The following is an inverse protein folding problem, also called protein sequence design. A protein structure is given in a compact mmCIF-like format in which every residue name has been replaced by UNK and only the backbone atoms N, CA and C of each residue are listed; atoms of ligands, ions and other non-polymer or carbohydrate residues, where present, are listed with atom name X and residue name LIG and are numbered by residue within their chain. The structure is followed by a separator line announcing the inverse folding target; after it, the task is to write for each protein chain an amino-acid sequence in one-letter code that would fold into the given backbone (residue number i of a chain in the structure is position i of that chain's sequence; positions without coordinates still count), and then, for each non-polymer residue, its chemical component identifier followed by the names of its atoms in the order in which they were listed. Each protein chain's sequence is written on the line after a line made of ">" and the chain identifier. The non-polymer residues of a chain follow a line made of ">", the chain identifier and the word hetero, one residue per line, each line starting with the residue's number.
data_IF_214912619956
#
_entry.id   IF_214912619956
#
_cell.length_a   1.000
_cell.length_b   1.000
_cell.length_c   1.000
_cell.angle_alpha   90.00
_cell.angle_beta   90.00
_cell.angle_gamma   90.00
#
_symmetry.space_group_name_H-M   'P 1'
#
loop_
_entity.id
_entity.type
_entity.pdbx_description
1 polymer ?
#
# COMPACT_ATOMS: atom_id res chain seq x y z
N UNK A 1 -75.71 1.88 46.12
CA UNK A 1 -77.24 0.91 46.34
C UNK A 1 -77.13 -0.18 45.52
N UNK A 2 -77.49 -0.75 46.94
CA UNK A 2 -77.89 -2.36 46.71
C UNK A 2 -77.09 -3.25 46.46
N UNK A 3 -76.20 -4.43 47.59
CA UNK A 3 -77.28 -5.02 48.50
C UNK A 3 -77.41 -6.90 47.77
N UNK A 4 -76.23 -7.74 48.47
CA UNK A 4 -76.34 -8.74 49.02
C UNK A 4 -77.28 -9.97 48.22
N UNK A 5 -76.33 -11.40 48.20
CA UNK A 5 -77.45 -12.18 49.12
C UNK A 5 -76.45 -13.36 49.22
N UNK A 6 -76.26 -13.73 50.42
CA UNK A 6 -76.07 -15.55 50.46
C UNK A 6 -76.99 -16.36 50.73
N UNK A 7 -76.09 -17.35 49.74
CA UNK A 7 -77.38 -18.66 50.68
C UNK A 7 -75.86 -20.44 50.75
N UNK A 8 -76.06 -20.43 51.37
CA UNK A 8 -75.48 -21.23 52.38
C UNK A 8 -76.13 -23.10 52.11
N UNK A 9 -75.62 -23.59 51.48
CA UNK A 9 -76.93 -25.24 51.92
C UNK A 9 -75.59 -26.34 52.18
N UNK A 10 -75.96 -26.92 53.06
CA UNK A 10 -74.71 -27.69 53.34
C UNK A 10 -75.60 -29.26 52.88
N UNK A 11 -74.90 -30.26 52.96
CA UNK A 11 -75.47 -31.77 52.62
C UNK A 11 -74.80 -32.72 52.90
N UNK A 12 -74.76 -33.78 53.35
CA UNK A 12 -73.37 -34.81 53.60
C UNK A 12 -73.23 -36.23 53.11
N UNK A 13 -72.26 -36.49 52.87
CA UNK A 13 -71.90 -37.72 52.94
C UNK A 13 -72.92 -38.98 52.05
N UNK A 14 -71.26 -39.35 51.11
CA UNK A 14 -71.38 -41.12 51.40
C UNK A 14 -69.69 -41.77 50.48
N UNK A 15 -69.34 -42.08 51.19
CA UNK A 15 -67.82 -42.77 50.99
C UNK A 15 -67.80 -43.96 49.92
N UNK A 16 -67.34 -43.58 49.10
CA UNK A 16 -66.78 -45.28 47.98
C UNK A 16 -65.30 -44.98 47.36
N UNK A 17 -64.47 -45.48 47.94
CA UNK A 17 -63.08 -45.64 47.74
C UNK A 17 -62.95 -46.16 46.04
N UNK A 18 -62.06 -45.40 45.79
CA UNK A 18 -61.48 -45.43 44.36
C UNK A 18 -60.11 -45.10 44.63
N UNK A 19 -59.51 -46.15 44.39
CA UNK A 19 -57.94 -46.33 44.27
C UNK A 19 -57.36 -45.51 43.16
N UNK A 20 -56.87 -44.19 43.61
CA UNK A 20 -56.50 -43.83 42.22
C UNK A 20 -54.88 -43.86 41.89
N UNK A 21 -54.36 -45.14 40.99
CA UNK A 21 -52.89 -45.12 40.83
C UNK A 21 -52.52 -43.38 40.16
N UNK A 22 -51.82 -42.84 40.84
CA UNK A 22 -51.27 -41.87 40.62
C UNK A 22 -49.85 -41.90 39.40
N UNK A 23 -50.29 -41.49 38.16
CA UNK A 23 -49.29 -41.57 37.13
C UNK A 23 -47.99 -41.11 37.58
N UNK A 24 -46.82 -41.77 37.68
CA UNK A 24 -45.39 -41.80 37.83
C UNK A 24 -45.23 -40.77 37.11
N UNK A 25 -45.09 -39.22 37.43
CA UNK A 25 -44.66 -38.50 36.57
C UNK A 25 -42.55 -38.57 36.54
N UNK A 26 -42.52 -39.73 35.52
CA UNK A 26 -40.93 -39.39 35.28
C UNK A 26 -40.44 -38.39 34.70
N UNK A 27 -40.22 -37.86 35.54
CA UNK A 27 -39.15 -36.30 35.47
C UNK A 27 -38.40 -36.77 34.29
N UNK A 28 -38.44 -36.14 33.18
CA UNK A 28 -37.59 -36.30 32.00
C UNK A 28 -36.17 -36.10 32.50
N UNK A 29 -35.16 -36.45 32.32
CA UNK A 29 -33.97 -35.90 32.92
C UNK A 29 -33.38 -34.61 31.96
N UNK A 30 -33.82 -33.70 32.69
CA UNK A 30 -33.26 -32.27 32.08
C UNK A 30 -31.57 -32.77 31.64
N UNK A 31 -31.63 -32.25 30.49
CA UNK A 31 -30.21 -32.38 29.87
C UNK A 31 -29.35 -31.64 30.29
N UNK A 32 -28.84 -31.51 31.54
CA UNK A 32 -28.03 -30.60 32.39
C UNK A 32 -26.22 -30.37 31.82
N UNK A 33 -26.46 -31.17 30.74
CA UNK A 33 -25.44 -30.50 30.31
C UNK A 33 -25.47 -29.70 28.78
N UNK A 34 -26.28 -28.97 28.49
CA UNK A 34 -26.57 -28.28 27.10
C UNK A 34 -26.86 -27.07 28.38
N UNK A 35 -27.32 -27.10 29.42
CA UNK A 35 -27.68 -25.58 30.00
C UNK A 35 -26.54 -24.19 29.83
N UNK A 36 -26.87 -23.45 29.51
CA UNK A 36 -25.84 -22.11 29.35
C UNK A 36 -25.40 -21.98 30.92
N UNK A 37 -23.92 -21.37 31.23
CA UNK A 37 -22.96 -21.09 32.31
C UNK A 37 -22.72 -20.44 32.28
N UNK A 38 -22.42 -19.49 33.23
CA UNK A 38 -21.57 -18.49 32.91
C UNK A 38 -20.09 -18.93 34.48
N UNK A 39 -18.65 -18.83 33.97
CA UNK A 39 -18.01 -19.38 35.17
C UNK A 39 -16.96 -18.69 35.17
N UNK A 40 -16.39 -17.96 36.72
CA UNK A 40 -15.24 -17.31 37.08
C UNK A 40 -14.00 -18.05 37.05
N UNK A 41 -12.83 -17.98 36.20
CA UNK A 41 -11.68 -18.38 36.57
C UNK A 41 -11.01 -17.49 37.68
N UNK A 42 -10.20 -18.12 38.58
CA UNK A 42 -9.42 -17.06 39.37
C UNK A 42 -8.00 -16.86 38.26
N UNK A 43 -7.96 -15.75 37.69
CA UNK A 43 -6.45 -15.63 37.35
C UNK A 43 -5.78 -14.62 38.12
N UNK A 44 -3.85 -15.04 37.75
CA UNK A 44 -2.77 -13.92 38.60
C UNK A 44 -2.54 -12.81 38.05
N UNK A 45 -2.05 -12.00 37.61
CA UNK A 45 -1.51 -10.86 37.09
C UNK A 45 -0.75 -11.17 35.85
N UNK A 46 -1.32 -11.00 34.70
CA UNK A 46 -0.71 -10.83 33.31
C UNK A 46 -0.25 -9.99 32.80
N UNK A 47 0.33 -9.93 31.40
CA UNK A 47 0.49 -8.49 30.22
C UNK A 47 0.47 -9.16 29.15
N UNK A 48 0.32 -10.85 29.03
CA UNK A 48 0.00 -11.00 27.31
C UNK A 48 -0.78 -12.13 27.66
N UNK A 49 -1.36 -12.26 26.56
CA UNK A 49 -2.69 -13.19 25.96
C UNK A 49 -2.33 -13.85 24.96
N UNK A 50 -2.39 -15.20 25.07
CA UNK A 50 -2.16 -16.26 23.97
C UNK A 50 -3.75 -17.21 24.29
N UNK A 51 -4.23 -16.64 22.84
CA UNK A 51 -5.99 -17.29 22.03
C UNK A 51 -5.84 -18.44 21.16
N UNK A 52 -5.92 -19.60 21.88
CA UNK A 52 -6.54 -20.62 20.33
C UNK A 52 -7.58 -21.40 20.80
N UNK A 53 -8.83 -21.55 19.39
CA UNK A 53 -9.58 -22.33 19.82
C UNK A 53 -10.93 -21.18 18.99
N UNK A 54 -12.00 -21.75 18.59
CA UNK A 54 -13.10 -21.17 18.01
C UNK A 54 -13.77 -20.31 19.13
N UNK A 55 -13.26 -19.40 20.02
CA UNK A 55 -13.89 -18.91 20.90
C UNK A 55 -14.24 -17.27 20.40
N UNK A 56 -15.61 -16.80 20.84
CA UNK A 56 -15.59 -14.88 20.60
C UNK A 56 -14.87 -14.50 21.87
N UNK A 57 -13.78 -13.74 22.04
CA UNK A 57 -13.09 -13.54 22.91
C UNK A 57 -13.35 -11.62 23.34
N UNK A 58 -13.40 -11.24 24.16
CA UNK A 58 -13.66 -9.91 24.41
C UNK A 58 -12.98 -9.23 25.74
N UNK A 59 -11.54 -8.57 25.26
CA UNK A 59 -10.82 -7.58 26.38
C UNK A 59 -10.68 -6.54 26.84
N UNK A 60 -11.04 -6.08 27.98
CA UNK A 60 -10.81 -4.69 28.34
C UNK A 60 -9.49 -4.44 28.70
N UNK A 61 -8.45 -4.24 28.01
CA UNK A 61 -7.05 -3.81 28.51
C UNK A 61 -7.26 -2.97 30.07
N UNK A 62 -8.04 -2.17 30.22
CA UNK A 62 -8.21 -1.16 31.24
C UNK A 62 -8.63 -1.88 32.65
N UNK A 63 -9.73 -2.72 32.62
CA UNK A 63 -10.31 -3.88 33.66
C UNK A 63 -9.32 -4.22 34.54
N UNK A 64 -9.28 -4.69 35.62
CA UNK A 64 -8.48 -5.59 36.69
C UNK A 64 -8.35 -7.09 35.90
N UNK A 65 -7.57 -8.06 36.42
CA UNK A 65 -6.88 -9.35 36.13
C UNK A 65 -8.36 -10.09 36.56
N UNK A 66 -9.34 -10.39 35.30
CA UNK A 66 -10.54 -11.21 35.53
C UNK A 66 -10.49 -12.34 34.53
N UNK A 67 -10.95 -13.38 34.17
CA UNK A 67 -11.54 -14.49 33.58
C UNK A 67 -12.76 -14.94 33.53
N UNK A 68 -13.55 -14.94 32.55
CA UNK A 68 -15.06 -15.20 32.55
C UNK A 68 -15.59 -16.14 31.27
N UNK A 69 -15.69 -16.76 31.26
CA UNK A 69 -16.31 -17.97 30.16
C UNK A 69 -18.10 -18.44 30.54
N UNK A 70 -18.55 -17.74 29.36
CA UNK A 70 -19.88 -18.38 28.99
C UNK A 70 -20.21 -18.98 27.93
N UNK A 71 -21.13 -20.03 27.64
CA UNK A 71 -21.57 -20.63 27.07
C UNK A 71 -21.89 -22.60 27.54
N UNK A 72 -22.14 -23.55 26.84
CA UNK A 72 -22.39 -24.63 27.61
C UNK A 72 -21.59 -25.14 28.36
N UNK A 73 -22.03 -25.62 29.67
CA UNK A 73 -21.15 -26.54 30.58
C UNK A 73 -20.46 -27.45 29.61
N UNK A 74 -20.98 -28.60 29.30
CA UNK A 74 -20.04 -29.14 28.85
C UNK A 74 -18.53 -28.49 27.27
N UNK A 75 -18.71 -27.44 26.93
CA UNK A 75 -17.87 -26.77 25.94
C UNK A 75 -17.22 -25.71 27.21
N UNK A 76 -17.28 -25.42 28.43
CA UNK A 76 -16.48 -24.83 28.99
C UNK A 76 -15.34 -25.40 29.78
N UNK A 77 -16.22 -26.65 29.83
CA UNK A 77 -15.13 -27.88 30.56
C UNK A 77 -13.69 -28.32 30.03
N UNK A 78 -14.17 -28.09 28.12
CA UNK A 78 -12.64 -28.37 27.19
C UNK A 78 -12.04 -27.40 26.97
N UNK A 79 -11.87 -26.46 27.40
CA UNK A 79 -11.41 -24.77 27.30
C UNK A 79 -10.42 -24.98 28.86
N UNK A 80 -9.43 -25.44 28.53
CA UNK A 80 -7.79 -25.05 29.26
C UNK A 80 -7.29 -23.32 29.35
N UNK A 81 -7.58 -22.90 30.91
CA UNK A 81 -6.99 -21.37 31.18
C UNK A 81 -6.14 -21.70 31.84
N UNK A 82 -5.04 -21.27 31.74
CA UNK A 82 -3.93 -21.08 32.56
C UNK A 82 -2.80 -19.81 32.53
N UNK A 83 -2.10 -19.18 33.53
CA UNK A 83 -1.45 -18.08 33.38
C UNK A 83 0.05 -18.95 33.63
N UNK A 84 1.11 -18.28 32.54
CA UNK A 84 2.13 -19.17 32.50
C UNK A 84 3.05 -17.92 32.85
N UNK A 85 4.20 -17.73 33.49
CA UNK A 85 4.82 -16.90 33.76
C UNK A 85 3.90 -14.99 34.34
N UNK A 86 4.09 -14.77 32.65
CA UNK A 86 2.87 -13.24 32.38
C UNK A 86 2.05 -13.67 31.76
N UNK A 87 1.69 -14.89 31.42
CA UNK A 87 0.92 -14.48 29.83
C UNK A 87 -0.11 -15.80 30.33
N UNK A 88 -1.63 -15.45 29.98
CA UNK A 88 -2.69 -16.01 30.05
C UNK A 88 -2.91 -16.83 28.88
N UNK A 89 -3.17 -17.94 28.79
CA UNK A 89 -3.07 -19.06 27.99
C UNK A 89 -4.65 -19.50 27.76
N UNK A 90 -5.65 -19.56 26.78
CA UNK A 90 -6.98 -19.87 26.21
C UNK A 90 -6.67 -20.69 25.32
N UNK A 91 -7.05 -21.93 25.89
CA UNK A 91 -7.17 -22.96 24.37
C UNK A 91 -8.31 -24.43 24.76
N UNK A 92 -8.02 -25.26 23.62
CA UNK A 92 -8.72 -25.78 23.44
C UNK A 92 -8.14 -26.93 24.85
N UNK A 93 -8.48 -28.35 25.80
CA UNK A 93 -7.93 -29.32 25.90
C UNK A 93 -7.55 -30.10 25.37
N UNK A 94 -5.97 -30.54 25.33
CA UNK A 94 -5.47 -30.93 24.35
C UNK A 94 -6.16 -32.62 25.21
N UNK A 95 -6.73 -33.65 24.44
CA UNK A 95 -7.17 -34.83 23.88
C UNK A 95 -6.26 -35.19 22.80
N UNK A 96 -5.98 -36.24 23.38
CA UNK A 96 -5.07 -37.47 22.36
C UNK A 96 -6.55 -38.71 21.42
N UNK A 97 -6.68 -38.08 20.85
CA UNK A 97 -7.79 -39.21 19.69
C UNK A 97 -8.35 -37.70 18.26
N UNK A 98 -8.39 -37.92 17.17
CA UNK A 98 -9.16 -37.56 16.39
C UNK A 98 -10.99 -38.05 16.51
N UNK A 99 -11.55 -36.65 17.01
CA UNK A 99 -13.13 -36.66 16.87
C UNK A 99 -13.53 -35.53 15.81
N UNK A 100 -13.55 -36.15 14.77
CA UNK A 100 -14.11 -35.16 13.73
C UNK A 100 -15.80 -35.08 14.20
N UNK A 101 -15.95 -33.97 15.25
CA UNK A 101 -17.74 -34.40 15.40
C UNK A 101 -18.82 -33.10 14.40
N UNK A 102 -19.04 -33.72 13.17
CA UNK A 102 -19.40 -32.97 11.88
C UNK A 102 -20.51 -33.48 12.78
N UNK A 103 -20.96 -32.05 13.68
CA UNK A 103 -22.88 -31.62 12.91
C UNK A 103 -23.57 -31.46 14.18
N UNK A 104 -23.78 -30.25 14.85
CA UNK A 104 -24.63 -29.48 15.12
C UNK A 104 -24.36 -28.09 15.26
N UNK A 105 -24.60 -26.57 14.77
CA UNK A 105 -24.15 -25.35 15.35
C UNK A 105 -24.10 -25.94 16.74
N UNK A 106 -22.57 -25.37 17.31
CA UNK A 106 -22.37 -25.11 18.61
C UNK A 106 -22.67 -23.83 19.13
N UNK A 107 -23.23 -23.14 20.38
CA UNK A 107 -22.72 -21.88 20.56
C UNK A 107 -21.67 -21.70 20.45
N UNK A 108 -21.18 -20.37 20.01
CA UNK A 108 -20.27 -19.63 20.39
C UNK A 108 -19.72 -19.77 22.17
N UNK A 109 -18.67 -20.04 22.57
CA UNK A 109 -18.00 -19.48 23.65
C UNK A 109 -17.60 -18.17 23.85
N UNK A 110 -18.11 -17.17 24.62
CA UNK A 110 -17.73 -15.94 24.62
C UNK A 110 -16.99 -16.47 26.26
N UNK A 111 -15.36 -15.44 25.62
CA UNK A 111 -14.53 -15.67 27.29
C UNK A 111 -14.64 -13.93 27.27
N UNK A 112 -14.31 -13.37 28.36
CA UNK A 112 -14.67 -11.93 28.86
C UNK A 112 -13.40 -12.11 29.41
N UNK A 113 -12.34 -11.25 29.51
CA UNK A 113 -11.15 -10.88 29.77
C UNK A 113 -10.53 -9.62 29.96
N UNK A 114 -10.79 -9.23 31.85
CA UNK A 114 -9.61 -7.95 32.22
C UNK A 114 -8.11 -8.22 32.23
N UNK A 115 -7.48 -7.19 31.69
CA UNK A 115 -6.28 -6.86 31.45
C UNK A 115 -5.73 -5.84 31.64
N UNK A 116 -5.59 -5.12 32.93
CA UNK A 116 -5.33 -3.56 33.10
C UNK A 116 -3.83 -3.00 32.59
N UNK A 117 -2.61 -4.06 32.32
CA UNK A 117 -1.47 -4.05 31.72
C UNK A 117 -0.90 -4.36 30.44
N UNK A 118 -1.72 -4.89 29.40
CA UNK A 118 -1.92 -5.42 28.55
C UNK A 118 -1.00 -5.48 27.59
N UNK A 119 -0.02 -5.85 27.05
CA UNK A 119 2.01 -5.49 26.52
C UNK A 119 1.46 -6.65 24.94
N UNK A 120 0.90 -7.65 25.08
CA UNK A 120 1.02 -8.33 23.59
C UNK A 120 -0.16 -9.17 23.83
N UNK A 121 -0.90 -9.61 22.35
CA UNK A 121 -1.95 -10.71 22.40
C UNK A 121 -1.44 -11.31 21.11
N UNK A 122 -1.38 -12.58 21.03
CA UNK A 122 -1.56 -13.48 20.02
C UNK A 122 -2.66 -14.14 19.88
N UNK A 123 -3.18 -14.17 18.79
CA UNK A 123 -4.70 -14.89 18.29
C UNK A 123 -4.17 -15.91 16.83
N UNK A 124 -3.94 -17.46 17.69
CA UNK A 124 -3.86 -18.81 17.01
C UNK A 124 -5.08 -19.38 16.65
N UNK A 125 -6.36 -18.73 17.21
CA UNK A 125 -7.67 -19.35 17.13
C UNK A 125 -8.78 -18.70 15.75
N UNK A 126 -9.64 -19.58 15.48
CA UNK A 126 -10.67 -19.43 14.88
C UNK A 126 -12.04 -18.49 15.33
N UNK A 127 -11.73 -17.91 16.33
CA UNK A 127 -12.91 -17.21 16.86
C UNK A 127 -12.50 -15.68 16.84
N UNK A 128 -13.42 -14.81 16.85
CA UNK A 128 -13.24 -13.42 16.47
C UNK A 128 -12.92 -13.05 18.00
N UNK A 129 -11.90 -11.48 17.84
CA UNK A 129 -11.25 -11.22 19.20
C UNK A 129 -11.26 -9.50 19.16
N UNK A 130 -11.96 -9.16 19.65
CA UNK A 130 -12.13 -7.60 20.38
C UNK A 130 -11.42 -7.32 21.50
N UNK A 131 -10.65 -6.00 21.31
CA UNK A 131 -9.57 -5.53 22.38
C UNK A 131 -10.24 -4.01 22.78
N UNK A 132 -10.83 -3.83 23.78
CA UNK A 132 -10.91 -2.46 23.87
C UNK A 132 -9.90 -1.86 25.09
N UNK A 133 -9.98 -0.54 24.82
CA UNK A 133 -9.51 0.57 25.79
C UNK A 133 -7.50 -0.05 25.40
N UNK A 134 -6.99 -0.26 24.90
CA UNK A 134 -5.65 -0.67 25.07
C UNK A 134 -4.79 0.87 24.98
N UNK A 135 -3.96 0.80 26.14
CA UNK A 135 -2.86 2.05 26.35
C UNK A 135 -1.58 1.59 27.12
N UNK A 136 -0.48 2.49 26.73
CA UNK A 136 0.55 2.36 26.73
C UNK A 136 1.33 2.85 26.17
N UNK A 137 2.82 2.28 26.63
CA UNK A 137 4.13 2.51 25.56
C UNK A 137 4.23 1.97 24.73
N UNK A 138 3.95 0.47 24.52
CA UNK A 138 3.75 -0.68 23.54
C UNK A 138 3.32 -1.42 23.29
N UNK A 139 2.74 -1.96 22.03
CA UNK A 139 1.17 -3.14 22.17
C UNK A 139 1.71 -3.76 20.77
N UNK A 140 2.23 -5.47 20.90
CA UNK A 140 2.22 -5.80 20.50
C UNK A 140 0.40 -7.28 19.80
N UNK A 141 0.67 -7.14 18.70
CA UNK A 141 -0.51 -7.98 18.43
C UNK A 141 0.00 -9.02 17.02
N UNK A 142 -0.13 -10.52 17.14
CA UNK A 142 0.01 -11.28 16.30
C UNK A 142 -1.22 -12.14 15.78
N UNK A 143 -1.60 -11.85 14.49
CA UNK A 143 -2.67 -12.71 13.95
C UNK A 143 -2.00 -13.57 13.59
N UNK A 144 -2.03 -15.26 13.86
CA UNK A 144 -1.71 -16.21 13.00
C UNK A 144 -2.95 -17.26 12.70
N UNK A 145 -4.34 -17.20 13.32
CA UNK A 145 -5.29 -17.92 13.08
C UNK A 145 -6.24 -17.23 11.80
N UNK A 146 -7.29 -18.15 11.64
CA UNK A 146 -8.47 -17.34 10.53
C UNK A 146 -9.62 -16.76 11.51
N UNK A 147 -9.12 -16.41 13.02
CA UNK A 147 -10.63 -15.67 13.47
C UNK A 147 -10.09 -13.95 13.43
N UNK A 148 -11.15 -13.06 13.32
CA UNK A 148 -10.50 -11.60 13.07
C UNK A 148 -10.26 -10.98 14.40
N UNK A 149 -9.40 -9.46 13.91
CA UNK A 149 -9.39 -9.24 15.56
C UNK A 149 -9.77 -7.69 15.33
N UNK A 150 -10.55 -6.81 15.78
CA UNK A 150 -10.76 -6.01 16.29
C UNK A 150 -10.13 -5.11 17.44
N UNK A 151 -9.54 -3.75 17.49
CA UNK A 151 -8.47 -3.25 18.21
C UNK A 151 -9.14 -1.78 18.62
N UNK A 152 -8.87 -1.54 19.89
CA UNK A 152 -9.12 0.50 19.79
C UNK A 152 -8.33 0.79 21.10
N UNK A 153 -8.06 2.03 21.27
CA UNK A 153 -7.31 2.30 22.10
C UNK A 153 -6.55 3.30 21.22
N UNK A 154 -5.04 3.51 22.36
CA UNK A 154 -3.63 4.51 21.89
C UNK A 154 -2.41 3.88 22.23
N UNK A 155 -1.20 3.58 21.22
CA UNK A 155 -0.16 3.48 21.92
C UNK A 155 0.91 4.62 21.28
N UNK A 156 2.27 4.65 21.75
CA UNK A 156 3.13 5.23 21.10
C UNK A 156 4.19 4.49 20.33
N UNK A 157 3.99 3.12 20.15
CA UNK A 157 4.77 1.98 19.57
C UNK A 157 3.66 0.67 19.26
N UNK A 158 3.80 0.29 18.25
CA UNK A 158 2.37 -0.65 17.87
C UNK A 158 3.50 -1.59 17.08
N UNK A 159 3.49 -2.75 17.08
CA UNK A 159 4.25 -3.98 16.53
C UNK A 159 3.23 -4.97 16.07
N UNK A 160 2.85 -5.26 14.98
CA UNK A 160 1.46 -5.73 14.01
C UNK A 160 2.34 -7.06 13.37
N UNK A 161 1.73 -8.30 13.15
CA UNK A 161 2.65 -9.38 12.36
C UNK A 161 0.63 -10.02 12.09
N UNK A 162 0.58 -10.27 10.95
CA UNK A 162 -0.18 -10.84 10.68
C UNK A 162 0.35 -12.16 9.82
N UNK A 163 -0.05 -13.25 10.10
CA UNK A 163 -0.02 -14.50 9.40
C UNK A 163 -1.03 -15.13 9.19
N UNK A 164 -1.83 -14.98 9.36
CA UNK A 164 -3.18 -15.57 9.60
C UNK A 164 -3.85 -15.40 8.03
N UNK A 165 -5.63 -15.86 7.95
CA UNK A 165 -6.31 -15.57 7.14
C UNK A 165 -7.52 -14.50 7.79
N UNK A 166 -7.56 -14.24 9.02
CA UNK A 166 -8.07 -13.26 9.73
C UNK A 166 -7.89 -12.02 9.50
N UNK A 167 -8.94 -10.81 9.64
CA UNK A 167 -8.75 -9.55 9.59
C UNK A 167 -8.10 -8.77 10.67
N UNK A 168 -7.47 -7.83 10.44
CA UNK A 168 -7.21 -7.31 11.29
C UNK A 168 -7.68 -5.64 11.17
N UNK A 169 -8.36 -4.77 11.94
CA UNK A 169 -9.47 -3.69 12.03
C UNK A 169 -8.97 -3.19 13.31
N UNK A 170 -7.75 -2.66 12.50
CA UNK A 170 -7.17 -1.75 13.78
C UNK A 170 -7.58 -0.02 13.76
N UNK A 171 -8.43 0.23 12.90
CA UNK A 171 -8.50 1.73 12.72
C UNK A 171 -9.00 2.19 13.90
N UNK A 172 -9.32 1.97 14.87
CA UNK A 172 -9.44 2.42 16.32
C UNK A 172 -8.53 2.77 16.61
N UNK A 173 -7.41 2.02 16.38
CA UNK A 173 -6.11 1.42 17.77
C UNK A 173 -5.31 2.94 16.92
N UNK A 174 -5.20 3.77 17.73
CA UNK A 174 -4.15 4.97 17.47
C UNK A 174 -2.68 5.12 17.73
N UNK A 175 -1.79 4.88 16.52
CA UNK A 175 -0.51 4.54 17.07
C UNK A 175 0.84 6.00 16.67
N UNK A 176 1.48 6.03 17.34
CA UNK A 176 2.71 7.02 16.71
C UNK A 176 3.67 6.08 15.81
N UNK A 177 4.22 5.39 16.21
CA UNK A 177 5.06 4.32 15.45
C UNK A 177 4.79 2.97 15.21
N UNK A 178 4.58 2.53 14.45
CA UNK A 178 4.16 1.21 13.39
C UNK A 178 4.85 0.43 12.49
N UNK A 179 5.22 -0.45 13.31
CA UNK A 179 6.21 -1.90 12.67
C UNK A 179 5.18 -3.11 12.43
N UNK A 180 4.53 -3.29 10.77
CA UNK A 180 3.61 -4.19 10.25
C UNK A 180 4.21 -5.06 9.42
N UNK A 181 4.00 -6.25 9.74
CA UNK A 181 4.44 -7.45 8.67
C UNK A 181 3.21 -8.22 8.61
N UNK A 182 3.46 -8.41 7.18
CA UNK A 182 1.85 -9.12 6.35
C UNK A 182 2.45 -10.02 5.84
N UNK A 183 1.94 -11.30 6.43
CA UNK A 183 2.50 -12.83 5.64
C UNK A 183 1.63 -13.83 5.42
N UNK A 184 0.56 -13.21 5.72
CA UNK A 184 -0.54 -14.00 5.85
C UNK A 184 -1.51 -13.56 4.41
N UNK A 185 -2.88 -13.92 4.17
CA UNK A 185 -3.56 -13.49 3.25
C UNK A 185 -4.45 -12.91 3.94
N UNK A 186 -5.19 -12.45 5.47
CA UNK A 186 -5.81 -11.84 5.72
C UNK A 186 -5.46 -10.33 5.79
N UNK A 187 -6.48 -9.12 5.53
CA UNK A 187 -6.43 -7.98 5.35
C UNK A 187 -5.87 -7.15 7.00
N UNK A 188 -5.27 -5.90 6.49
CA UNK A 188 -5.16 -5.61 7.50
C UNK A 188 -5.24 -3.81 7.38
N UNK A 189 -6.88 -3.34 8.49
CA UNK A 189 -6.62 -1.83 8.52
C UNK A 189 -6.55 -1.23 9.39
N UNK A 190 -5.89 0.02 9.14
CA UNK A 190 -4.75 0.79 9.93
C UNK A 190 -5.23 2.66 10.17
N UNK A 191 -5.37 3.13 11.20
CA UNK A 191 -5.64 4.74 11.08
C UNK A 191 -4.87 5.61 12.00
N UNK A 192 -5.00 7.13 11.95
CA UNK A 192 -4.04 7.77 12.81
C UNK A 192 -2.69 7.56 13.01
N UNK A 193 -1.70 6.57 12.27
CA UNK A 193 -0.68 6.78 12.66
C UNK A 193 0.15 8.43 12.27
N UNK A 194 0.92 8.75 13.43
CA UNK A 194 1.49 10.13 13.77
C UNK A 194 2.82 10.00 14.11
N UNK A 195 3.69 8.88 13.94
CA UNK A 195 5.44 8.57 13.68
C UNK A 195 5.76 8.63 12.22
N UNK A 196 6.00 6.97 12.65
CA UNK A 196 6.74 6.27 11.59
C UNK A 196 5.78 4.90 11.13
N UNK A 197 6.00 4.82 9.96
CA UNK A 197 5.35 3.76 9.81
C UNK A 197 5.96 2.81 8.54
N UNK A 198 6.64 1.41 9.08
CA UNK A 198 7.25 0.42 8.43
C UNK A 198 6.28 -0.71 8.11
N UNK A 199 6.21 -1.01 6.97
CA UNK A 199 5.24 -2.05 6.62
C UNK A 199 6.21 -3.46 5.38
N UNK A 200 6.39 -4.61 6.07
CA UNK A 200 6.93 -5.44 5.46
C UNK A 200 5.62 -6.27 4.98
N UNK A 201 5.31 -6.32 3.68
CA UNK A 201 3.81 -7.02 2.60
C UNK A 201 4.56 -8.22 2.26
N UNK A 202 4.45 -9.54 2.54
CA UNK A 202 4.93 -10.48 1.77
C UNK A 202 3.85 -11.68 1.42
N UNK A 203 2.97 -11.65 2.17
CA UNK A 203 1.86 -12.22 1.73
C UNK A 203 0.97 -11.71 0.91
N UNK A 204 -0.37 -12.21 0.52
CA UNK A 204 -1.21 -11.85 -0.15
C UNK A 204 -2.34 -10.92 0.27
N UNK A 205 -2.63 -10.52 1.79
CA UNK A 205 -3.18 -9.77 2.69
C UNK A 205 -3.11 -8.36 2.07
N UNK A 206 -4.02 -7.75 2.05
CA UNK A 206 -3.90 -6.08 1.30
C UNK A 206 -3.79 -5.26 2.82
N UNK A 207 -3.17 -4.27 2.52
CA UNK A 207 -2.83 -2.88 3.58
C UNK A 207 -3.61 -1.52 3.34
N UNK A 208 -4.69 -1.21 3.76
CA UNK A 208 -5.62 -0.04 4.14
C UNK A 208 -5.32 0.61 5.31
N UNK A 209 -4.41 2.18 5.06
CA UNK A 209 -3.46 2.76 6.36
C UNK A 209 -3.99 4.20 5.77
N UNK A 210 -5.11 4.90 6.89
CA UNK A 210 -5.99 6.29 6.63
C UNK A 210 -5.34 7.52 7.43
N UNK A 211 -5.48 8.47 6.78
CA UNK A 211 -5.44 9.51 8.07
C UNK A 211 -3.64 10.05 8.54
N UNK A 212 -2.96 9.34 7.85
CA UNK A 212 -1.70 9.02 8.51
C UNK A 212 -0.47 10.74 8.46
N UNK A 213 0.07 10.96 9.22
CA UNK A 213 0.40 11.96 9.30
C UNK A 213 1.96 11.63 9.93
N UNK A 214 2.76 10.79 8.91
CA UNK A 214 3.37 10.03 9.20
C UNK A 214 5.07 11.26 9.20
N UNK A 215 6.17 10.94 9.54
CA UNK A 215 7.33 11.82 9.69
C UNK A 215 8.16 10.60 8.71
N UNK A 216 7.75 9.76 8.25
CA UNK A 216 8.69 8.68 7.54
C UNK A 216 7.79 7.44 7.37
N UNK A 217 7.21 6.93 6.14
CA UNK A 217 6.78 5.97 5.56
C UNK A 217 7.99 4.65 4.97
N UNK A 218 8.39 3.37 5.02
CA UNK A 218 8.59 2.51 4.67
C UNK A 218 7.95 1.40 4.12
N UNK A 219 8.16 1.09 2.85
CA UNK A 219 7.03 0.25 2.77
C UNK A 219 8.09 -0.59 1.56
N UNK A 220 8.17 -2.31 1.70
CA UNK A 220 8.54 -3.28 1.39
C UNK A 220 7.81 -4.59 0.76
N UNK A 221 7.55 -4.15 -0.39
CA UNK A 221 6.40 -5.13 -0.98
C UNK A 221 6.68 -6.54 -1.16
N UNK A 222 7.08 -7.39 -1.16
CA UNK A 222 7.41 -8.78 -1.84
C UNK A 222 6.30 -9.89 -2.32
N UNK A 223 5.04 -9.55 -1.50
CA UNK A 223 3.80 -10.04 -2.19
C UNK A 223 2.96 -9.73 -3.16
N UNK A 224 1.76 -10.39 -3.37
CA UNK A 224 0.81 -9.86 -4.33
C UNK A 224 0.05 -9.08 -4.13
N UNK A 225 0.03 -8.97 -2.50
CA UNK A 225 -0.86 -8.06 -1.55
C UNK A 225 -0.72 -6.83 -2.01
N UNK A 226 -1.75 -5.54 -1.81
CA UNK A 226 -1.49 -4.21 -1.98
C UNK A 226 -1.63 -3.33 -0.82
N UNK A 227 -1.03 -2.32 -1.04
CA UNK A 227 -0.62 -1.09 0.20
C UNK A 227 -1.70 0.23 -0.73
N UNK A 228 -2.40 0.62 0.32
CA UNK A 228 -3.11 1.78 0.69
C UNK A 228 -3.13 2.84 1.15
N UNK A 229 -2.22 3.75 0.85
CA UNK A 229 -1.84 5.20 2.01
C UNK A 229 -2.54 6.26 1.39
N UNK A 230 -3.32 6.67 2.89
CA UNK A 230 -4.02 8.26 2.71
C UNK A 230 -3.54 9.01 3.89
N UNK A 231 -3.71 10.00 3.80
CA UNK A 231 -2.90 11.16 4.43
C UNK A 231 -1.90 11.94 4.13
N UNK A 232 -0.78 12.03 4.70
CA UNK A 232 0.43 13.00 4.86
C UNK A 232 1.66 12.31 5.02
N UNK A 233 2.89 12.21 4.67
CA UNK A 233 4.74 11.67 4.75
C UNK A 233 5.07 13.01 4.60
N UNK A 234 6.20 13.06 5.39
CA UNK A 234 7.62 13.28 4.89
C UNK A 234 8.46 13.02 4.10
N UNK A 235 8.79 11.94 4.30
CA UNK A 235 9.40 10.93 3.39
C UNK A 235 8.76 9.42 3.08
N UNK A 236 8.96 9.41 1.90
CA UNK A 236 8.77 7.92 1.57
C UNK A 236 9.91 7.01 0.79
N UNK A 237 10.19 5.91 1.52
CA UNK A 237 10.94 4.56 0.80
C UNK A 237 10.15 3.41 0.73
N UNK A 238 10.13 3.53 -0.55
CA UNK A 238 9.21 2.16 -1.09
C UNK A 238 10.10 1.34 -2.12
N UNK A 239 9.95 -0.19 -1.84
CA UNK A 239 10.45 -0.97 -2.54
C UNK A 239 9.66 -2.12 -3.11
N UNK A 240 9.80 -2.48 -4.34
CA UNK A 240 8.25 -3.48 -4.58
C UNK A 240 9.42 -4.36 -5.57
N UNK A 241 9.18 -5.47 -5.31
CA UNK A 241 9.35 -6.40 -5.86
C UNK A 241 8.58 -7.85 -5.82
N UNK A 242 7.22 -8.12 -5.24
CA UNK A 242 5.84 -8.37 -6.10
C UNK A 242 5.22 -8.06 -6.68
N UNK A 243 3.86 -8.54 -7.24
CA UNK A 243 2.90 -8.13 -7.80
C UNK A 243 2.12 -7.51 -7.51
N UNK A 244 2.24 -6.97 -6.14
CA UNK A 244 1.20 -6.46 -5.20
C UNK A 244 1.12 -4.50 -5.68
N UNK A 245 0.15 -4.06 -6.16
CA UNK A 245 0.27 -2.71 -5.80
C UNK A 245 0.30 -2.03 -4.67
N UNK A 246 0.94 -0.47 -4.91
CA UNK A 246 1.12 0.34 -3.57
C UNK A 246 0.43 1.87 -4.48
N UNK A 247 -0.88 2.00 -3.82
CA UNK A 247 -1.57 3.03 -4.03
C UNK A 247 -1.27 3.98 -3.21
N UNK A 248 -0.19 5.55 -3.13
CA UNK A 248 0.26 5.98 -2.38
C UNK A 248 -0.60 7.37 -3.34
N UNK A 249 -1.23 7.70 -4.09
CA UNK A 249 -1.70 9.21 -4.72
C UNK A 249 -2.60 9.69 -3.76
N UNK A 250 -2.97 9.07 -2.80
CA UNK A 250 -3.97 9.85 -1.44
C UNK A 250 -3.50 10.38 -0.13
N UNK A 251 -1.82 9.73 -0.27
CA UNK A 251 -0.74 10.19 0.41
C UNK A 251 0.05 11.37 -0.15
N UNK A 252 -0.23 12.32 0.73
CA UNK A 252 0.18 13.36 0.34
C UNK A 252 1.97 13.27 0.70
N UNK A 253 2.82 13.65 0.17
CA UNK A 253 4.52 13.31 0.57
C UNK A 253 5.29 14.81 0.31
N UNK A 254 5.60 15.38 1.31
CA UNK A 254 5.87 16.72 1.33
C UNK A 254 7.66 16.95 1.29
N UNK A 255 8.20 16.35 1.80
CA UNK A 255 9.47 16.20 1.34
C UNK A 255 9.99 15.10 0.14
N UNK A 256 10.95 13.85 0.56
CA UNK A 256 11.45 13.14 0.05
C UNK A 256 10.81 11.63 -0.29
N UNK A 257 11.06 11.21 -2.01
CA UNK A 257 10.50 10.08 -2.21
C UNK A 257 11.39 9.50 -2.78
N UNK A 258 11.72 7.76 -2.32
CA UNK A 258 12.59 7.03 -3.26
C UNK A 258 11.76 5.97 -3.89
N UNK A 259 11.80 5.05 -4.40
CA UNK A 259 11.07 4.25 -5.33
C UNK A 259 11.73 3.77 -6.22
N UNK A 260 12.13 1.98 -5.46
CA UNK A 260 12.37 1.35 -6.05
C UNK A 260 11.49 -0.45 -6.75
N UNK A 261 11.60 -0.50 -8.34
CA UNK A 261 10.33 -1.33 -8.35
C UNK A 261 11.33 -2.46 -9.33
N UNK A 262 11.15 -3.39 -8.83
CA UNK A 262 11.33 -4.59 -9.38
C UNK A 262 10.58 -5.64 -10.30
N UNK A 263 9.61 -5.49 -9.44
CA UNK A 263 8.40 -6.67 -9.68
C UNK A 263 7.32 -5.77 -10.52
N UNK A 264 5.99 -6.62 -11.18
CA UNK A 264 5.58 -6.28 -11.66
C UNK A 264 4.12 -5.40 -11.66
N UNK A 265 4.20 -5.42 -9.90
CA UNK A 265 3.06 -4.26 -9.44
C UNK A 265 3.07 -2.40 -9.68
N UNK A 266 2.33 -1.80 -9.78
CA UNK A 266 1.96 -0.96 -9.81
C UNK A 266 2.31 0.66 -8.72
N UNK A 267 2.83 1.22 -9.03
CA UNK A 267 2.63 2.49 -8.18
C UNK A 267 2.57 3.91 -8.46
N UNK A 268 1.51 4.72 -7.17
CA UNK A 268 1.30 5.86 -7.53
C UNK A 268 2.06 6.61 -5.92
N UNK A 269 2.66 7.58 -6.27
CA UNK A 269 3.32 8.46 -5.59
C UNK A 269 3.10 10.04 -5.60
N UNK A 270 2.33 11.17 -4.80
CA UNK A 270 2.24 12.40 -4.94
C UNK A 270 1.69 13.38 -3.51
N UNK A 271 2.09 14.57 -4.02
CA UNK A 271 2.70 15.46 -2.94
C UNK A 271 2.85 16.56 -3.52
N UNK A 272 3.71 17.48 -2.50
CA UNK A 272 4.98 18.50 -3.05
C UNK A 272 6.23 17.85 -2.71
N UNK A 273 6.56 16.64 -3.82
CA UNK A 273 7.93 15.92 -3.33
C UNK A 273 9.36 16.72 -3.72
N UNK A 274 9.61 17.25 -2.88
CA UNK A 274 10.96 18.26 -3.05
C UNK A 274 12.38 17.81 -3.32
N UNK A 275 12.34 15.95 -2.95
CA UNK A 275 13.67 15.22 -3.73
C UNK A 275 12.89 13.99 -4.36
N UNK A 276 13.58 13.53 -5.43
CA UNK A 276 13.26 12.39 -5.74
C UNK A 276 13.91 11.30 -7.01
N UNK A 277 14.27 9.99 -5.97
CA UNK A 277 14.82 9.10 -6.62
C UNK A 277 14.25 7.68 -7.50
N UNK A 278 14.16 7.49 -8.12
CA UNK A 278 13.32 6.70 -9.09
C UNK A 278 13.55 5.61 -9.53
N UNK A 279 13.84 3.88 -9.39
CA UNK A 279 14.75 3.02 -10.15
C UNK A 279 13.31 2.09 -10.63
N UNK A 280 13.23 1.86 -11.85
CA UNK A 280 12.46 0.90 -12.53
C UNK A 280 12.98 -0.34 -13.19
N UNK A 281 13.08 -1.66 -12.37
CA UNK A 281 14.23 -2.17 -13.11
C UNK A 281 12.53 -3.25 -13.80
N UNK A 282 12.07 -3.84 -12.91
CA UNK A 282 10.15 -4.56 -13.28
C UNK A 282 9.41 -3.85 -14.46
N UNK A 283 8.64 -5.02 -15.00
CA UNK A 283 7.31 -4.49 -15.82
C UNK A 283 6.13 -3.27 -15.13
N UNK A 284 5.94 -3.25 -14.04
CA UNK A 284 4.76 -2.33 -13.49
C UNK A 284 5.10 -0.79 -13.89
N UNK A 285 4.00 0.01 -13.86
CA UNK A 285 4.19 1.21 -13.97
C UNK A 285 4.36 2.31 -12.47
N UNK A 286 5.25 3.31 -12.77
CA UNK A 286 5.09 4.21 -11.57
C UNK A 286 4.92 5.84 -12.01
N UNK A 287 4.03 6.04 -11.49
CA UNK A 287 3.25 7.95 -11.41
C UNK A 287 3.90 8.31 -10.38
N UNK A 288 4.27 9.77 -10.60
CA UNK A 288 4.66 9.91 -9.69
C UNK A 288 4.18 11.50 -10.57
N UNK A 289 3.17 11.94 -9.24
CA UNK A 289 2.46 13.68 -9.60
C UNK A 289 3.06 14.59 -8.48
N UNK A 290 2.63 16.22 -8.80
CA UNK A 290 3.36 17.13 -7.79
C UNK A 290 4.75 17.52 -7.55
N UNK A 291 5.30 16.98 -8.42
CA UNK A 291 6.48 17.31 -8.09
C UNK A 291 6.77 18.22 -8.18
N UNK A 292 8.18 18.76 -6.52
CA UNK A 292 8.31 20.10 -6.64
C UNK A 292 10.00 20.53 -6.23
N UNK A 293 10.78 19.58 -7.05
CA UNK A 293 12.43 18.66 -6.51
C UNK A 293 13.33 19.80 -7.26
N UNK A 294 13.90 20.16 -6.59
CA UNK A 294 15.51 21.33 -7.03
C UNK A 294 16.04 20.18 -8.05
N UNK A 295 16.36 18.74 -7.78
CA UNK A 295 16.94 17.73 -8.38
C UNK A 295 16.05 16.48 -8.56
N UNK A 296 15.64 15.51 -9.86
CA UNK A 296 14.99 14.67 -9.63
C UNK A 296 15.88 13.38 -10.41
N UNK A 297 16.39 12.50 -9.85
CA UNK A 297 16.72 11.37 -10.64
C UNK A 297 15.61 9.99 -11.00
N UNK A 298 15.86 9.32 -12.23
CA UNK A 298 15.32 7.95 -12.88
C UNK A 298 16.07 7.72 -13.39
N UNK A 299 16.47 6.35 -12.94
CA UNK A 299 16.69 4.75 -13.79
C UNK A 299 15.52 4.03 -14.29
N UNK A 300 15.49 3.74 -15.73
CA UNK A 300 14.64 2.85 -16.11
C UNK A 300 15.69 1.44 -16.81
N UNK A 301 15.86 0.45 -16.28
CA UNK A 301 16.37 -1.02 -17.03
C UNK A 301 15.64 -1.79 -17.50
N UNK A 302 14.38 -1.85 -16.67
CA UNK A 302 13.02 -2.71 -17.28
C UNK A 302 12.32 -2.31 -18.23
N UNK A 303 11.06 -2.84 -18.18
CA UNK A 303 10.18 -2.97 -19.41
C UNK A 303 8.63 -1.77 -18.74
N UNK A 304 9.01 -1.21 -17.68
CA UNK A 304 8.32 -1.15 -17.02
C UNK A 304 8.18 1.11 -17.17
N UNK A 305 6.97 1.27 -17.37
CA UNK A 305 6.56 3.12 -17.95
C UNK A 305 6.58 3.72 -16.96
N UNK A 306 7.00 4.96 -16.83
CA UNK A 306 7.23 5.67 -16.05
C UNK A 306 6.39 7.40 -16.45
N UNK A 307 5.50 7.60 -15.17
CA UNK A 307 4.88 9.04 -15.92
C UNK A 307 5.20 10.30 -14.54
N UNK A 308 5.95 11.19 -15.01
CA UNK A 308 6.14 12.19 -14.17
C UNK A 308 5.59 13.49 -14.20
N UNK A 309 5.25 14.25 -13.49
CA UNK A 309 4.33 15.04 -13.07
C UNK A 309 4.86 16.83 -12.10
N UNK A 310 4.73 17.62 -12.54
CA UNK A 310 5.24 18.61 -11.76
C UNK A 310 6.05 19.57 -12.02
N UNK A 311 6.99 20.14 -11.49
CA UNK A 311 8.26 20.95 -11.66
C UNK A 311 9.63 20.35 -11.22
N UNK A 312 10.53 20.81 -11.66
CA UNK A 312 11.76 20.01 -11.18
C UNK A 312 13.21 21.07 -11.77
N UNK A 313 13.87 21.25 -10.90
CA UNK A 313 15.05 22.17 -11.46
C UNK A 313 15.92 21.09 -12.38
N UNK A 314 16.78 20.29 -11.57
CA UNK A 314 17.53 19.64 -12.80
C UNK A 314 16.75 18.00 -12.83
N UNK A 315 16.35 17.91 -13.98
CA UNK A 315 16.09 16.08 -14.00
C UNK A 315 17.24 15.62 -14.87
N UNK A 316 17.60 13.83 -14.21
CA UNK A 316 18.13 13.35 -14.59
C UNK A 316 17.89 11.70 -14.72
N UNK A 317 17.84 11.40 -16.08
CA UNK A 317 16.91 10.49 -16.69
C UNK A 317 18.01 9.11 -17.33
N UNK A 318 18.32 7.98 -17.39
CA UNK A 318 18.96 6.45 -17.55
C UNK A 318 17.39 6.19 -18.37
N UNK A 319 17.58 6.15 -19.35
CA UNK A 319 16.61 4.65 -19.65
C UNK A 319 17.78 3.55 -20.64
N UNK A 320 17.78 2.53 -19.96
CA UNK A 320 18.50 1.08 -20.59
C UNK A 320 17.40 0.28 -21.26
N UNK A 321 16.36 -0.16 -20.49
CA UNK A 321 15.05 -0.80 -20.71
C UNK A 321 14.56 -0.16 -21.89
N UNK A 322 13.21 -1.29 -22.21
CA UNK A 322 11.92 -0.99 -22.95
C UNK A 322 11.36 0.24 -22.94
N UNK A 323 10.98 0.39 -21.56
CA UNK A 323 10.32 1.08 -21.04
C UNK A 323 9.98 2.59 -21.12
N UNK A 324 8.69 2.72 -21.52
CA UNK A 324 8.57 4.93 -21.66
C UNK A 324 8.51 5.76 -20.82
N UNK A 325 9.41 6.75 -20.83
CA UNK A 325 9.32 7.71 -19.63
C UNK A 325 8.31 8.84 -20.78
N UNK A 326 6.85 9.19 -19.75
CA UNK A 326 5.79 10.22 -20.08
C UNK A 326 6.56 11.52 -18.74
N UNK A 327 7.06 12.51 -19.48
CA UNK A 327 7.36 13.75 -17.99
C UNK A 327 6.65 14.70 -19.64
N UNK A 328 5.35 14.64 -19.94
CA UNK A 328 4.72 15.57 -20.70
C UNK A 328 3.91 16.41 -19.44
N UNK A 329 3.62 16.25 -18.58
CA UNK A 329 3.32 16.52 -16.96
C UNK A 329 4.27 17.46 -16.14
N UNK A 330 5.72 17.58 -16.55
CA UNK A 330 6.68 17.89 -15.77
C UNK A 330 7.41 19.20 -16.53
N UNK A 331 7.22 20.29 -15.91
CA UNK A 331 8.28 21.32 -15.99
C UNK A 331 9.78 21.22 -15.35
N UNK A 332 10.53 21.67 -16.16
CA UNK A 332 11.97 21.08 -16.02
C UNK A 332 12.53 22.26 -16.60
N UNK A 333 13.84 22.93 -15.52
CA UNK A 333 14.78 23.76 -15.75
C UNK A 333 15.86 23.22 -16.80
N UNK A 334 17.04 22.04 -16.36
CA UNK A 334 18.02 21.75 -17.15
C UNK A 334 16.96 20.16 -17.26
N UNK A 335 17.33 19.38 -18.54
CA UNK A 335 17.21 17.72 -18.62
C UNK A 335 18.05 17.20 -18.98
N UNK A 336 18.75 16.21 -18.54
CA UNK A 336 19.67 15.27 -18.72
C UNK A 336 19.26 13.58 -19.12
N UNK A 337 19.25 13.24 -20.39
CA UNK A 337 18.58 12.15 -20.65
C UNK A 337 19.97 11.05 -20.95
N UNK A 338 19.93 9.91 -21.49
CA UNK A 338 20.84 8.83 -21.48
C UNK A 338 20.36 7.76 -21.61
N UNK A 339 19.82 8.04 -22.91
CA UNK A 339 19.03 6.40 -23.87
C UNK A 339 19.94 5.46 -24.27
N UNK A 340 19.93 4.33 -23.93
CA UNK A 340 20.94 3.09 -24.36
C UNK A 340 19.67 1.88 -24.81
N UNK A 341 18.39 2.32 -24.62
CA UNK A 341 17.71 0.72 -24.27
C UNK A 341 16.63 1.68 -26.18
N UNK A 342 15.56 0.75 -26.30
CA UNK A 342 14.74 0.92 -27.40
C UNK A 342 13.55 2.06 -26.56
N UNK A 343 13.75 2.05 -25.49
CA UNK A 343 12.71 2.99 -24.87
C UNK A 343 12.59 4.28 -24.93
N UNK A 344 11.56 5.03 -24.90
CA UNK A 344 11.22 5.99 -25.34
C UNK A 344 11.05 7.41 -24.13
N UNK A 345 11.19 8.19 -24.20
CA UNK A 345 11.16 9.79 -23.29
C UNK A 345 10.42 10.99 -24.05
N UNK A 346 9.71 11.22 -23.58
CA UNK A 346 8.81 12.14 -23.66
C UNK A 346 9.02 13.39 -23.09
N UNK A 347 9.33 14.95 -23.06
CA UNK A 347 9.80 15.90 -22.11
C UNK A 347 9.12 17.09 -22.77
N UNK A 348 7.55 17.66 -22.20
CA UNK A 348 6.97 18.92 -23.20
C UNK A 348 7.50 20.03 -22.52
N UNK A 349 8.22 20.49 -21.34
CA UNK A 349 8.57 21.55 -21.43
C UNK A 349 9.87 21.64 -20.65
N UNK A 350 10.92 21.78 -21.34
CA UNK A 350 12.62 22.26 -20.78
C UNK A 350 12.98 23.68 -21.12
N UNK A 351 13.18 24.35 -19.84
CA UNK A 351 12.96 25.96 -19.60
C UNK A 351 14.48 26.37 -20.06
N UNK A 352 15.61 26.03 -19.78
CA UNK A 352 16.73 26.49 -20.18
C UNK A 352 17.50 25.39 -20.75
N UNK A 353 18.13 24.21 -20.48
CA UNK A 353 19.12 23.37 -21.08
C UNK A 353 18.70 21.69 -21.48
N UNK A 354 18.74 21.36 -22.32
CA UNK A 354 18.55 19.54 -22.56
C UNK A 354 19.55 19.13 -23.29
N UNK A 355 20.25 18.26 -22.36
CA UNK A 355 22.00 17.07 -22.71
C UNK A 355 20.78 16.09 -23.05
N UNK A 356 21.06 15.03 -24.18
CA UNK A 356 20.48 13.91 -24.59
C UNK A 356 21.60 12.98 -24.87
N UNK A 357 21.53 12.14 -24.84
CA UNK A 357 22.54 11.40 -25.19
C UNK A 357 22.00 9.98 -25.74
N UNK A 358 21.59 9.26 -27.15
CA UNK A 358 20.58 8.70 -27.18
C UNK A 358 21.96 7.37 -28.18
N UNK A 359 22.13 5.94 -27.78
CA UNK A 359 22.73 5.16 -28.16
C UNK A 359 22.00 3.85 -28.48
N UNK A 360 20.54 3.86 -28.16
CA UNK A 360 19.86 3.00 -28.83
C UNK A 360 19.11 3.28 -29.71
N UNK A 361 18.30 2.51 -30.03
CA UNK A 361 16.95 2.83 -31.21
C UNK A 361 16.13 3.55 -30.45
N UNK A 362 15.80 3.92 -29.25
CA UNK A 362 14.33 4.54 -28.35
C UNK A 362 14.75 6.07 -28.84
N UNK A 363 13.49 6.38 -28.89
CA UNK A 363 12.80 7.74 -29.56
C UNK A 363 13.08 8.86 -27.80
N UNK A 364 13.01 10.13 -28.73
CA UNK A 364 12.82 11.16 -27.85
C UNK A 364 12.14 12.09 -28.26
N UNK A 365 11.46 13.08 -27.90
CA UNK A 365 10.42 13.92 -28.25
C UNK A 365 10.35 14.72 -27.16
N UNK A 366 10.80 16.14 -27.35
CA UNK A 366 10.62 16.87 -26.18
C UNK A 366 10.58 18.47 -27.03
N UNK A 367 9.95 19.39 -26.07
CA UNK A 367 9.43 20.73 -26.40
C UNK A 367 10.63 21.52 -25.65
N UNK A 368 11.02 22.61 -26.29
CA UNK A 368 12.00 23.06 -25.51
C UNK A 368 11.80 24.94 -25.45
N UNK A 369 11.89 25.41 -24.86
CA UNK A 369 11.73 26.93 -24.78
C UNK A 369 12.99 27.90 -23.82
N UNK A 370 14.36 27.34 -24.16
CA UNK A 370 15.54 28.05 -23.26
C UNK A 370 16.64 27.89 -23.80
N UNK A 371 17.74 27.78 -23.34
CA UNK A 371 19.50 28.66 -23.92
C UNK A 371 19.86 27.29 -25.19
N UNK A 372 19.86 26.33 -24.39
CA UNK A 372 20.40 25.22 -25.41
C UNK A 372 20.12 23.92 -25.32
N UNK A 373 20.34 23.30 -26.74
CA UNK A 373 20.30 21.72 -26.69
C UNK A 373 21.53 21.08 -27.23
N UNK A 374 21.83 20.37 -26.52
CA UNK A 374 22.91 19.32 -26.57
C UNK A 374 22.38 18.26 -27.35
N UNK A 375 22.86 17.41 -28.15
CA UNK A 375 22.37 16.10 -29.04
C UNK A 375 23.07 15.28 -29.33
N UNK A 376 23.56 14.15 -28.77
CA UNK A 376 24.30 13.71 -29.34
C UNK A 376 23.59 11.73 -29.71
N UNK A 377 23.74 11.54 -30.77
CA UNK A 377 22.82 10.31 -31.44
C UNK A 377 24.31 9.40 -31.67
N UNK A 378 24.13 8.46 -31.60
CA UNK A 378 24.55 6.93 -31.78
C UNK A 378 24.29 6.07 -31.78
N UNK A 379 23.08 5.76 -32.84
CA UNK A 379 22.43 4.34 -33.11
C UNK A 379 21.35 4.84 -34.23
N UNK A 380 19.88 3.97 -34.30
CA UNK A 380 19.06 4.67 -35.00
C UNK A 380 17.96 4.73 -34.77
N UNK A 381 18.09 5.29 -33.50
CA UNK A 381 16.91 6.32 -32.90
C UNK A 381 16.46 7.76 -33.10
N UNK A 382 15.19 8.32 -33.34
CA UNK A 382 15.15 9.33 -33.02
C UNK A 382 14.70 10.60 -32.49
N UNK A 383 15.20 11.38 -32.65
CA UNK A 383 14.76 12.56 -32.07
C UNK A 383 13.73 13.89 -32.57
N UNK A 384 12.73 14.08 -32.35
CA UNK A 384 11.72 15.28 -32.05
C UNK A 384 12.07 16.02 -31.15
N UNK A 385 12.41 17.23 -31.83
CA UNK A 385 12.42 18.74 -30.85
C UNK A 385 11.61 19.50 -31.37
N UNK A 386 10.87 20.37 -30.66
CA UNK A 386 9.83 21.62 -31.07
C UNK A 386 10.49 22.76 -30.41
N UNK A 387 9.99 23.94 -30.04
CA UNK A 387 10.14 25.48 -29.77
C UNK A 387 11.03 25.92 -29.98
N UNK A 388 11.69 26.83 -28.85
CA UNK A 388 12.90 27.81 -29.36
C UNK A 388 14.02 27.58 -28.37
N UNK A 389 15.30 27.75 -28.93
CA UNK A 389 16.89 28.00 -28.30
C UNK A 389 17.61 28.47 -29.15
N UNK A 390 18.55 29.32 -28.10
CA UNK A 390 19.62 30.14 -28.49
C UNK A 390 20.21 29.58 -28.80
N UNK A 391 20.74 28.10 -29.27
CA UNK A 391 21.95 27.16 -29.47
C UNK A 391 21.46 25.73 -29.58
N UNK A 392 21.80 24.86 -30.88
CA UNK A 392 21.74 24.24 -31.05
C UNK A 392 23.08 23.27 -31.18
N UNK A 393 23.79 22.15 -30.65
CA UNK A 393 25.02 21.04 -30.77
C UNK A 393 24.39 20.20 -30.99
N UNK A 394 24.52 19.38 -32.16
CA UNK A 394 23.95 18.35 -32.53
C UNK A 394 25.01 17.42 -33.32
N UNK A 395 25.30 16.27 -32.75
CA UNK A 395 26.09 15.01 -33.16
C UNK A 395 25.29 13.91 -33.36
N UNK A 396 24.90 13.47 -35.00
CA UNK A 396 24.67 12.57 -35.46
C UNK A 396 25.81 10.90 -36.04
N UNK A 397 25.17 9.94 -35.25
CA UNK A 397 26.59 9.24 -35.89
C UNK A 397 25.49 7.88 -36.13
N UNK A 398 25.18 7.33 -36.99
CA UNK A 398 24.38 6.44 -37.81
C UNK A 398 23.32 6.72 -38.29
N UNK A 399 22.30 5.99 -38.00
CA UNK A 399 21.28 6.03 -38.72
C UNK A 399 19.79 6.85 -38.55
N UNK A 400 20.02 6.74 -37.21
CA UNK A 400 19.27 8.35 -36.60
C UNK A 400 18.55 9.46 -37.20
N UNK A 401 17.50 9.78 -36.73
CA UNK A 401 16.89 11.17 -37.18
C UNK A 401 17.02 12.02 -36.26
N UNK A 402 17.15 13.29 -36.61
CA UNK A 402 17.07 14.94 -35.90
C UNK A 402 15.52 15.57 -36.78
N UNK A 403 14.59 15.34 -36.23
CA UNK A 403 13.67 15.97 -36.45
C UNK A 403 12.72 17.32 -35.80
N UNK A 404 13.82 18.46 -36.11
CA UNK A 404 13.83 19.93 -35.49
C UNK A 404 12.77 20.90 -36.42
N UNK A 405 12.15 20.21 -37.41
CA UNK A 405 11.12 21.35 -38.32
C UNK A 405 10.15 22.14 -37.43
N UNK A 406 9.72 22.02 -35.94
CA UNK A 406 9.08 22.61 -34.86
C UNK A 406 10.36 23.61 -33.96
N UNK A 407 11.28 23.30 -34.22
CA UNK A 407 12.54 23.65 -33.50
C UNK A 407 13.03 25.19 -34.14
N UNK A 408 12.77 26.58 -33.86
CA UNK A 408 13.53 27.33 -34.01
C UNK A 408 14.67 27.73 -33.01
N UNK A 409 16.33 27.85 -33.77
CA UNK A 409 17.17 28.12 -32.96
C UNK A 409 17.85 29.18 -33.41
N UNK A 410 18.86 29.91 -32.89
CA UNK A 410 19.46 31.63 -33.04
C UNK A 410 20.55 30.64 -33.90
N UNK A 411 21.41 29.93 -33.25
CA UNK A 411 22.47 28.80 -33.79
C UNK A 411 22.56 27.85 -34.03
N UNK A 412 23.17 27.26 -34.81
CA UNK A 412 23.15 25.39 -35.12
C UNK A 412 24.04 24.90 -35.62
N UNK A 413 24.81 24.10 -34.26
CA UNK A 413 25.90 23.73 -35.14
C UNK A 413 25.55 21.88 -35.15
N UNK A 414 25.73 21.39 -36.65
CA UNK A 414 25.15 20.12 -36.60
C UNK A 414 26.21 19.04 -37.71
N UNK A 415 26.84 18.65 -36.87
CA UNK A 415 27.24 17.07 -37.35
C UNK A 415 26.62 16.13 -37.50
N UNK A 416 26.86 15.30 -38.90
CA UNK A 416 26.09 13.97 -39.22
C UNK A 416 27.12 13.10 -39.95
N UNK A 417 27.30 11.80 -39.34
CA UNK A 417 28.41 10.88 -39.95
C UNK A 417 27.29 9.58 -40.10
N UNK A 418 27.29 9.38 -41.58
CA UNK A 418 26.37 8.03 -41.90
C UNK A 418 25.06 8.26 -42.68
N UNK A 419 24.02 7.95 -42.57
CA UNK A 419 22.87 7.83 -43.53
C UNK A 419 22.13 8.44 -42.35
N UNK A 420 21.82 9.22 -41.47
CA UNK A 420 20.92 10.00 -40.77
C UNK A 420 20.78 10.96 -41.44
N UNK A 421 19.96 11.93 -40.94
CA UNK A 421 19.33 13.37 -40.95
C UNK A 421 19.30 14.26 -39.90
N UNK A 422 19.39 15.39 -40.11
CA UNK A 422 19.02 16.48 -39.00
C UNK A 422 18.58 17.51 -39.68
N UNK A 423 16.88 18.18 -39.24
CA UNK A 423 16.80 19.44 -40.12
C UNK A 423 16.09 20.28 -38.66
N UNK A 424 16.04 21.45 -38.95
CA UNK A 424 16.42 22.84 -37.70
C UNK A 424 15.87 23.83 -38.40
N UNK A 425 15.47 24.88 -38.00
CA UNK A 425 15.35 26.48 -38.47
C UNK A 425 15.80 27.38 -37.75
N UNK A 426 16.67 28.08 -38.37
CA UNK A 426 17.76 28.76 -37.86
C UNK A 426 17.52 30.01 -38.30
N UNK A 427 17.31 31.20 -37.44
CA UNK A 427 16.67 32.61 -37.59
C UNK A 427 18.21 33.29 -37.83
N UNK A 428 18.58 33.45 -39.65
CA UNK A 428 19.62 34.06 -39.89
C UNK A 428 19.73 35.88 -39.16
N UNK A 429 20.26 36.54 -38.61
CA UNK A 429 20.34 37.84 -38.41
C UNK A 429 19.93 38.94 -39.20
N UNK A 430 19.47 38.64 -40.29
CA UNK A 430 18.03 39.49 -41.14
C UNK A 430 16.72 38.81 -40.59
N UNK A 431 16.43 38.71 -39.70
CA UNK A 431 15.00 38.08 -39.47
C UNK A 431 14.79 36.99 -40.66
N UNK A 432 15.13 36.45 -41.35
CA UNK A 432 14.72 35.34 -41.87
C UNK A 432 15.52 33.95 -41.17
N UNK A 433 14.10 33.01 -41.69
CA UNK A 433 14.26 31.52 -41.08
C UNK A 433 14.67 30.87 -42.45
N UNK A 434 15.92 30.23 -42.01
CA UNK A 434 16.59 29.28 -43.10
C UNK A 434 16.15 27.99 -42.47
N UNK A 435 16.18 27.06 -43.24
CA UNK A 435 15.95 25.33 -42.72
C UNK A 435 17.24 24.99 -42.94
N UNK A 436 17.86 24.60 -42.26
CA UNK A 436 19.24 23.80 -42.09
C UNK A 436 18.98 22.25 -42.14
N UNK A 437 19.36 21.85 -43.23
CA UNK A 437 19.30 20.17 -43.63
C UNK A 437 20.55 19.68 -43.86
N UNK A 438 21.62 19.20 -42.65
CA UNK A 438 22.53 18.00 -42.86
C UNK A 438 22.09 16.91 -43.19
N UNK A 439 22.52 16.13 -44.70
CA UNK A 439 22.32 14.83 -44.92
C UNK A 439 24.03 14.41 -45.22
N UNK A 440 24.42 13.05 -44.88
CA UNK A 440 25.53 12.47 -45.02
C UNK A 440 26.86 13.82 -45.34
N UNK A 441 27.18 14.39 -44.72
CA UNK A 441 27.90 15.57 -44.24
C UNK A 441 27.80 16.32 -45.18
N UNK A 442 27.02 16.82 -45.90
CA UNK A 442 26.39 18.04 -46.70
C UNK A 442 25.40 18.91 -46.21
N UNK A 443 25.48 19.98 -46.10
CA UNK A 443 24.99 20.92 -45.64
C UNK A 443 23.74 21.38 -47.16
N UNK A 444 22.58 21.43 -46.62
CA UNK A 444 21.73 21.84 -47.98
C UNK A 444 20.86 22.95 -46.90
N UNK A 445 20.98 24.35 -47.26
CA UNK A 445 20.58 25.40 -47.24
C UNK A 445 19.12 25.51 -47.36
N UNK A 446 17.91 25.49 -47.18
CA UNK A 446 16.40 25.73 -47.88
C UNK A 446 16.50 27.23 -47.94
N UNK A 447 16.07 27.99 -47.93
CA UNK A 447 15.41 29.69 -48.28
C UNK A 447 13.60 28.91 -48.71
N UNK A 448 13.41 29.69 -47.70
CA UNK A 448 11.56 29.87 -48.07
C UNK A 448 11.37 30.28 -49.64
N UNK A 449 12.07 30.58 -50.54
CA UNK A 449 12.18 31.45 -51.67
C UNK A 449 12.35 29.71 -52.80
N UNK A 450 12.96 28.87 -52.42
CA UNK A 450 12.81 27.51 -52.95
C UNK A 450 13.88 27.37 -53.72
N UNK A 451 15.17 28.27 -53.51
CA UNK A 451 16.30 28.62 -54.02
C UNK A 451 17.64 27.36 -53.46
N UNK A 452 17.89 26.42 -54.16
CA UNK A 452 19.34 25.50 -53.55
C UNK A 452 20.59 26.54 -54.05
N UNK A 453 20.96 26.51 -52.94
CA UNK A 453 22.24 26.46 -52.46
C UNK A 453 23.19 25.94 -52.03
N UNK A 454 24.06 24.59 -52.44
CA UNK A 454 25.32 24.02 -52.11
C UNK A 454 26.47 24.70 -52.09
N UNK A 455 26.58 24.67 -50.68
CA UNK A 455 28.39 24.98 -50.48
C UNK A 455 28.76 23.53 -49.75
#
# INVERSE_FOLDING_TARGET
>A
MKTALKLTVLAAALAAGAIATMPASFAQPQDVGNAVATEQRAVTAFSAIELAGPYHVVIDAQAKPSLELSGERKQLAEIETVVRGDTLVVRPVQRNGFFFNFGKRRETVTVRIGAAALKRVTVAGSGDVEIDHIKGDSFTLAGNGPGDVRASGAVRQLTVTSSGSGDLELQHLKAGDVDLTLNGPGDVELADVSGTLVVQAGGSGDLEADGLRAGKVTARMRGPGNVKLSGSARELDLEMSGSGDFEGCDLRIDGGARSVQRGPGNACLAGAIRKFDGEVDGSGELAVRGLQAGTAQLRMNGPGNVALAGTVGDLNVEVAGSGDLDAAGLKTGKATVRGRGPGGVTLANVGDTLDAALYGSGGLKASLSGKRLLLRMNGPGDARIDGTVAQVDAQITGSGSLDGHGLTAGHADIVVHGPGTASVNVVDGNDRAASKTVARGQLLLVDRSGSHTTR
#
